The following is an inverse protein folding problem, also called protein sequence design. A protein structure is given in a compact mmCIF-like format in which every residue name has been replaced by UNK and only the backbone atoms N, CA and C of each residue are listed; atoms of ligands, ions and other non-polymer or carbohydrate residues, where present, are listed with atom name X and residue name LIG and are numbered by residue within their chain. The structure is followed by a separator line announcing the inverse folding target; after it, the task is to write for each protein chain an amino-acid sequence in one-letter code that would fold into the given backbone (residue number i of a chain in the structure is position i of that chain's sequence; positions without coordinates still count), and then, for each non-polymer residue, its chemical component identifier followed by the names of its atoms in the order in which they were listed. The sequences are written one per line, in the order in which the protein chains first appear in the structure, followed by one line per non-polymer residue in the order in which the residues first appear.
data_IF_156859517551
#
_entry.id   IF_156859517551
#
_cell.length_a   1.000
_cell.length_b   1.000
_cell.length_c   1.000
_cell.angle_alpha   90.00
_cell.angle_beta   90.00
_cell.angle_gamma   90.00
#
_symmetry.space_group_name_H-M   'P 1'
#
loop_
_entity.id
_entity.type
_entity.pdbx_description
1 polymer ?
#
# COMPACT_ATOMS: atom_id res chain seq x y z
N UNK A 1 3.78 -43.86 -12.29
CA UNK A 1 2.98 -43.34 -11.55
C UNK A 1 3.68 -42.50 -10.17
N UNK A 2 3.01 -41.58 -10.06
CA UNK A 2 3.69 -41.11 -8.86
C UNK A 2 3.58 -41.52 -7.54
N UNK A 3 4.12 -41.98 -6.31
CA UNK A 3 3.66 -42.46 -4.94
C UNK A 3 3.34 -41.64 -4.32
N UNK A 4 1.77 -41.63 -3.77
CA UNK A 4 1.41 -40.27 -2.70
C UNK A 4 1.64 -40.89 -1.28
N UNK A 5 2.08 -42.07 -1.19
CA UNK A 5 1.82 -42.47 0.06
C UNK A 5 2.70 -41.90 1.49
N UNK A 6 2.68 -40.66 1.41
CA UNK A 6 3.51 -39.86 2.09
C UNK A 6 2.25 -38.60 2.74
N UNK A 7 1.42 -38.81 2.15
CA UNK A 7 0.33 -37.80 1.94
C UNK A 7 -1.34 -37.74 2.81
N UNK A 8 -0.41 -38.53 4.19
CA UNK A 8 -0.92 -38.53 5.30
C UNK A 8 -0.84 -37.86 6.82
N UNK A 9 -1.66 -36.46 7.20
CA UNK A 9 -2.33 -36.02 7.71
C UNK A 9 -2.92 -35.06 7.27
N UNK A 10 -4.58 -34.87 7.13
CA UNK A 10 -5.25 -33.85 7.36
C UNK A 10 -5.31 -32.93 8.84
N UNK A 11 -4.13 -32.11 8.79
CA UNK A 11 -4.45 -31.19 9.31
C UNK A 11 -6.01 -29.70 9.47
N UNK A 12 -6.76 -29.88 8.44
CA UNK A 12 -7.98 -29.14 8.18
C UNK A 12 -8.97 -30.69 8.35
N UNK A 13 -9.81 -29.83 9.55
CA UNK A 13 -10.73 -30.49 10.22
C UNK A 13 -11.70 -31.03 9.48
N UNK A 14 -12.68 -31.82 10.27
CA UNK A 14 -13.87 -32.73 9.83
C UNK A 14 -14.40 -31.80 8.13
N UNK A 15 -14.59 -32.18 7.36
CA UNK A 15 -15.05 -31.81 6.17
C UNK A 15 -16.24 -31.55 6.30
N UNK A 16 -17.13 -30.54 5.57
CA UNK A 16 -18.51 -29.61 6.35
C UNK A 16 -19.41 -30.25 5.02
N UNK A 17 -20.89 -30.58 5.89
CA UNK A 17 -21.54 -31.40 5.34
C UNK A 17 -21.62 -31.41 3.07
N UNK A 18 -22.27 -32.05 3.36
CA UNK A 18 -22.88 -31.57 1.72
C UNK A 18 -23.55 -30.59 1.48
N UNK A 19 -24.63 -30.20 2.29
CA UNK A 19 -25.27 -29.38 2.34
C UNK A 19 -24.64 -28.10 3.11
N UNK A 20 -23.70 -27.90 3.90
CA UNK A 20 -23.33 -27.03 4.03
C UNK A 20 -22.11 -26.33 3.51
N UNK A 21 -22.11 -27.26 2.15
CA UNK A 21 -21.08 -26.67 0.82
C UNK A 21 -21.51 -25.35 0.09
N UNK A 22 -20.92 -24.72 -0.65
CA UNK A 22 -21.59 -23.43 -1.14
C UNK A 22 -21.97 -24.34 -2.64
N UNK A 23 -23.30 -23.28 -2.73
CA UNK A 23 -23.76 -23.41 -4.19
C UNK A 23 -23.39 -22.87 -5.30
N UNK A 24 -22.42 -22.48 -5.74
CA UNK A 24 -21.70 -21.84 -6.41
C UNK A 24 -22.04 -22.62 -7.73
N UNK A 25 -21.88 -24.10 -8.08
CA UNK A 25 -21.77 -25.05 -9.13
C UNK A 25 -23.03 -23.97 -9.53
N UNK A 26 -24.38 -24.37 -8.73
CA UNK A 26 -25.45 -23.97 -9.37
C UNK A 26 -25.93 -23.13 -9.67
N UNK A 27 -25.21 -21.74 -9.49
CA UNK A 27 -25.12 -20.52 -9.63
C UNK A 27 -25.20 -20.28 -11.01
N UNK A 28 -26.18 -19.20 -11.40
CA UNK A 28 -25.99 -18.46 -13.17
C UNK A 28 -25.03 -18.34 -13.54
N UNK A 29 -24.44 -18.94 -14.65
CA UNK A 29 -23.19 -18.40 -15.23
C UNK A 29 -23.28 -16.72 -15.75
N UNK A 30 -24.21 -16.28 -15.18
CA UNK A 30 -24.53 -14.84 -16.17
C UNK A 30 -24.41 -14.22 -14.81
N UNK A 31 -23.58 -13.04 -14.80
CA UNK A 31 -23.70 -11.55 -14.14
C UNK A 31 -24.90 -10.99 -14.03
N UNK A 32 -25.45 -10.46 -13.31
CA UNK A 32 -25.77 -9.51 -13.61
C UNK A 32 -25.42 -8.11 -14.42
N UNK A 33 -25.97 -7.90 -15.30
CA UNK A 33 -26.56 -6.94 -15.86
C UNK A 33 -25.55 -5.63 -14.97
N UNK A 34 -23.99 -4.97 -15.48
CA UNK A 34 -23.90 -3.66 -14.48
C UNK A 34 -24.76 -2.68 -15.15
N UNK A 35 -24.82 -1.51 -14.69
CA UNK A 35 -25.54 -0.24 -14.70
C UNK A 35 -24.11 0.48 -15.96
N UNK A 36 -24.56 1.10 -16.70
CA UNK A 36 -23.33 1.50 -17.88
C UNK A 36 -22.81 2.97 -17.16
N UNK A 37 -21.82 2.70 -16.31
CA UNK A 37 -21.40 4.12 -15.75
C UNK A 37 -20.63 4.77 -16.85
N UNK A 38 -20.93 6.14 -17.18
CA UNK A 38 -20.51 6.99 -17.98
C UNK A 38 -18.77 6.84 -17.91
N UNK A 39 -18.08 7.39 -18.90
CA UNK A 39 -16.71 7.24 -18.92
C UNK A 39 -15.93 8.64 -17.54
N UNK A 40 -16.06 7.93 -16.72
CA UNK A 40 -14.95 8.64 -15.48
C UNK A 40 -13.76 9.05 -16.45
N UNK A 41 -12.93 9.78 -16.55
CA UNK A 41 -11.54 9.69 -16.50
C UNK A 41 -10.65 9.15 -15.93
N UNK A 42 -9.88 7.49 -16.23
CA UNK A 42 -9.70 6.51 -15.93
C UNK A 42 -8.47 7.20 -14.59
N UNK A 43 -9.01 7.10 -13.27
CA UNK A 43 -8.53 7.77 -11.94
C UNK A 43 -7.85 6.29 -11.57
N UNK A 44 -6.56 6.25 -12.41
CA UNK A 44 -5.91 4.78 -12.10
C UNK A 44 -6.21 4.53 -10.03
N UNK A 45 -6.05 3.60 -10.72
CA UNK A 45 -6.64 2.64 -9.47
C UNK A 45 -5.77 2.66 -8.07
N UNK A 46 -4.73 2.93 -8.38
CA UNK A 46 -3.57 3.49 -7.59
C UNK A 46 -3.83 4.49 -6.68
N UNK A 47 -4.78 5.32 -7.11
CA UNK A 47 -5.06 6.53 -6.87
C UNK A 47 -6.20 6.28 -5.38
N UNK A 48 -6.90 5.28 -5.57
CA UNK A 48 -8.66 4.90 -4.95
C UNK A 48 -7.59 3.89 -3.88
N UNK A 49 -6.25 3.68 -3.63
CA UNK A 49 -6.07 3.02 -2.54
C UNK A 49 -5.02 4.30 -1.81
N UNK A 50 -5.27 5.42 -2.30
CA UNK A 50 -4.14 6.59 -1.61
C UNK A 50 -4.77 6.74 -0.36
N UNK A 51 -4.33 6.24 0.93
CA UNK A 51 -4.54 6.86 2.13
C UNK A 51 -3.73 8.22 2.24
N UNK A 52 -4.18 9.08 1.81
CA UNK A 52 -4.15 10.47 2.34
C UNK A 52 -3.16 10.79 3.25
N UNK A 53 -1.98 9.48 3.90
CA UNK A 53 -1.37 10.03 4.92
C UNK A 53 -0.16 9.95 4.72
N UNK A 54 1.03 9.63 3.76
CA UNK A 54 2.30 10.04 3.05
C UNK A 54 2.33 10.28 1.70
N UNK A 55 2.91 11.22 0.95
CA UNK A 55 3.54 11.05 -0.17
C UNK A 55 4.51 10.94 -0.39
N UNK A 56 5.03 10.29 -1.68
CA UNK A 56 6.40 10.24 -1.91
C UNK A 56 6.95 11.50 -1.99
N UNK A 57 7.92 12.12 -1.77
CA UNK A 57 8.96 13.19 -2.10
C UNK A 57 10.21 12.58 -2.83
N UNK A 58 9.93 12.77 -4.15
CA UNK A 58 11.19 12.03 -4.81
C UNK A 58 11.49 13.52 -5.73
N UNK A 59 12.88 13.79 -5.31
CA UNK A 59 13.69 15.13 -5.68
C UNK A 59 15.34 14.62 -5.88
N UNK A 60 16.12 15.24 -6.84
CA UNK A 60 17.47 14.79 -6.85
C UNK A 60 18.26 15.85 -6.37
N UNK A 61 19.01 15.67 -5.50
CA UNK A 61 19.87 16.40 -4.91
C UNK A 61 21.03 16.24 -5.05
N UNK A 62 22.33 17.18 -4.33
CA UNK A 62 23.57 16.77 -4.40
C UNK A 62 23.59 16.02 -3.37
N UNK A 63 25.01 15.14 -3.40
CA UNK A 63 25.50 14.12 -2.40
C UNK A 63 26.00 14.92 -1.17
N UNK A 64 26.95 15.93 -0.98
CA UNK A 64 27.04 17.32 -0.10
C UNK A 64 25.83 17.35 0.75
N UNK A 65 24.54 17.62 0.18
CA UNK A 65 23.58 17.85 0.60
C UNK A 65 22.96 16.79 1.49
N UNK A 66 22.56 15.23 0.95
CA UNK A 66 22.43 13.96 1.27
C UNK A 66 23.23 13.69 2.45
N UNK A 67 24.58 13.81 2.97
CA UNK A 67 25.33 13.37 3.67
C UNK A 67 25.06 14.53 4.98
N UNK A 68 24.86 15.68 4.77
CA UNK A 68 24.59 16.56 5.63
C UNK A 68 23.39 16.55 6.19
N UNK A 69 22.32 15.77 5.20
CA UNK A 69 20.75 15.73 6.33
C UNK A 69 21.01 14.35 6.87
N UNK A 70 21.75 13.06 6.40
CA UNK A 70 21.98 11.92 7.33
C UNK A 70 22.76 12.46 8.59
N UNK A 71 23.82 12.72 8.61
CA UNK A 71 24.56 13.23 9.40
C UNK A 71 23.20 13.59 10.81
N UNK A 72 22.74 14.96 10.27
CA UNK A 72 21.93 15.16 11.24
C UNK A 72 20.67 14.48 11.48
N UNK A 73 20.25 14.01 10.97
CA UNK A 73 19.05 12.50 10.94
C UNK A 73 19.74 11.15 12.28
N UNK A 74 20.88 10.91 12.35
CA UNK A 74 21.60 10.14 13.22
C UNK A 74 21.98 10.73 14.22
N UNK A 75 22.57 11.69 14.06
CA UNK A 75 22.78 12.47 15.65
C UNK A 75 21.51 12.87 16.66
N UNK A 76 20.35 13.09 15.77
CA UNK A 76 19.29 13.91 16.03
C UNK A 76 18.16 12.35 16.92
N UNK A 77 18.61 11.39 15.79
CA UNK A 77 17.59 10.44 16.17
C UNK A 77 16.22 10.47 15.37
N UNK A 78 16.23 11.06 14.17
CA UNK A 78 15.34 11.62 13.37
C UNK A 78 15.14 10.90 12.30
N UNK A 79 13.61 10.64 11.40
CA UNK A 79 13.71 10.62 10.37
C UNK A 79 14.36 11.42 9.36
N UNK A 80 14.79 11.26 7.61
CA UNK A 80 15.32 12.33 6.85
C UNK A 80 13.97 13.46 7.00
N UNK A 81 12.49 12.90 6.22
CA UNK A 81 11.49 13.41 6.11
C UNK A 81 11.47 14.46 7.49
N UNK A 82 11.16 14.23 8.51
CA UNK A 82 10.83 15.19 9.95
C UNK A 82 12.56 16.27 9.85
N UNK A 83 13.61 15.63 9.64
CA UNK A 83 14.69 16.94 9.46
C UNK A 83 14.02 17.66 8.37
N UNK A 84 13.59 17.09 7.13
CA UNK A 84 13.01 18.00 6.01
C UNK A 84 11.74 19.22 6.47
N UNK A 85 10.85 18.24 7.23
CA UNK A 85 9.48 19.27 7.44
C UNK A 85 10.03 20.29 8.61
N UNK A 86 10.90 20.00 9.65
CA UNK A 86 11.68 21.27 10.37
C UNK A 86 12.46 22.50 9.30
N UNK A 87 13.02 21.95 8.87
CA UNK A 87 14.06 22.63 7.75
C UNK A 87 12.61 23.47 6.67
N UNK A 88 11.89 22.88 6.44
CA UNK A 88 10.37 24.01 5.67
C UNK A 88 10.12 25.25 6.78
N UNK A 89 9.57 24.32 8.12
CA UNK A 89 9.23 25.51 8.82
C UNK A 89 10.45 26.93 9.53
N UNK A 90 11.09 26.43 9.32
CA UNK A 90 12.34 27.45 9.51
C UNK A 90 12.83 28.00 8.84
N UNK A 91 12.11 27.64 7.26
CA UNK A 91 12.15 28.68 6.16
C UNK A 91 11.40 29.94 6.06
N UNK A 92 9.98 29.32 6.36
CA UNK A 92 8.68 29.75 6.54
C UNK A 92 9.40 30.79 7.66
N UNK A 93 9.49 30.40 8.82
CA UNK A 93 9.58 31.48 9.91
C UNK A 93 10.67 32.56 9.70
N UNK A 94 11.67 32.53 9.14
CA UNK A 94 12.69 33.25 8.19
C UNK A 94 12.19 34.37 7.46
N UNK A 95 10.89 33.65 6.55
CA UNK A 95 10.60 34.69 5.50
C UNK A 95 9.53 35.60 6.03
N UNK A 96 8.56 34.97 7.13
CA UNK A 96 7.44 35.96 8.19
C UNK A 96 8.86 37.10 8.83
N UNK A 97 9.62 36.87 9.24
CA UNK A 97 10.74 37.63 10.16
C UNK A 97 10.90 38.65 9.40
N UNK A 98 10.80 39.07 7.83
CA UNK A 98 11.47 39.87 6.76
C UNK A 98 10.53 40.33 6.05
#
# INVERSE_FOLDING_TARGET
MADLSKLKKSKLGTPPSPDEASQNLTAPEVAPATPQAEPRPRRDGRSARKTHRTLPFATRVSPDFDGRLRDIAERDGLLLVEVLERALDAYEALKESR
#
